data_IF_366042686255
#
_entry.id   IF_366042686255
#
_cell.length_a   1.000
_cell.length_b   1.000
_cell.length_c   1.000
_cell.angle_alpha   90.00
_cell.angle_beta   90.00
_cell.angle_gamma   90.00
#
_symmetry.space_group_name_H-M   'P 1'
#
loop_
_entity.id
_entity.type
_entity.pdbx_description
1 polymer ?
#
# COMPACT_ATOMS: atom_id res chain seq x y z
N UNK A 1 7.18 -6.52 28.22
CA UNK A 1 6.66 -5.00 27.58
C UNK A 1 6.21 -5.30 26.56
N UNK A 2 5.22 -4.58 25.77
CA UNK A 2 5.44 -4.21 24.71
C UNK A 2 5.93 -2.95 24.66
N UNK A 3 6.92 -2.75 23.39
CA UNK A 3 7.28 -1.25 22.82
C UNK A 3 7.05 -1.25 21.29
N UNK A 4 6.91 -0.05 21.01
CA UNK A 4 6.87 0.21 19.06
C UNK A 4 8.44 0.14 19.06
N UNK A 5 9.18 0.31 19.28
CA UNK A 5 10.83 -0.06 19.40
C UNK A 5 11.29 -1.07 18.96
N UNK A 6 10.49 -2.29 19.26
CA UNK A 6 11.16 -3.63 19.31
C UNK A 6 10.09 -4.98 18.60
N UNK A 7 9.44 -4.19 17.72
CA UNK A 7 8.57 -4.67 16.76
C UNK A 7 9.26 -5.88 15.87
N UNK A 8 10.36 -5.94 15.51
CA UNK A 8 10.85 -6.85 14.57
C UNK A 8 11.93 -7.92 15.95
N UNK A 9 12.44 -7.85 16.91
CA UNK A 9 12.51 -8.49 18.15
C UNK A 9 12.53 -10.16 17.63
N UNK A 10 10.85 -10.44 17.81
CA UNK A 10 10.88 -11.85 17.82
C UNK A 10 11.16 -12.36 16.40
N UNK A 11 11.87 -11.82 15.03
CA UNK A 11 12.01 -12.33 13.91
C UNK A 11 13.70 -12.70 13.89
N UNK A 12 14.08 -11.87 15.07
CA UNK A 12 15.49 -12.21 15.14
C UNK A 12 15.94 -13.06 15.37
N UNK A 13 15.09 -14.03 15.83
CA UNK A 13 15.28 -15.29 16.20
C UNK A 13 14.85 -16.30 15.04
N UNK A 14 14.28 -16.28 14.35
CA UNK A 14 13.53 -17.16 13.24
C UNK A 14 13.95 -17.30 11.76
N UNK A 15 14.64 -16.32 11.39
CA UNK A 15 15.82 -16.44 10.48
C UNK A 15 17.15 -16.46 9.82
N UNK A 16 17.48 -18.03 10.12
CA UNK A 16 18.08 -18.37 9.63
C UNK A 16 17.93 -19.58 7.92
N UNK A 17 17.84 -18.28 7.18
CA UNK A 17 17.34 -19.13 5.40
C UNK A 17 18.84 -19.65 5.47
N UNK A 18 19.47 -21.01 5.73
CA UNK A 18 20.11 -21.88 5.41
C UNK A 18 19.46 -22.52 3.68
N UNK A 19 20.73 -22.17 2.40
CA UNK A 19 20.21 -22.41 1.50
C UNK A 19 20.82 -24.00 1.27
N UNK A 20 19.71 -23.94 1.24
CA UNK A 20 19.74 -25.24 0.93
C UNK A 20 19.73 -25.64 -0.32
N UNK A 21 20.66 -26.65 -0.83
CA UNK A 21 20.60 -27.29 -1.83
C UNK A 21 20.18 -28.93 -1.75
N UNK A 22 18.26 -28.62 -2.47
CA UNK A 22 17.47 -29.42 -2.19
C UNK A 22 17.71 -30.55 -3.39
N UNK A 23 17.77 -31.79 -2.87
CA UNK A 23 18.15 -33.47 -4.37
C UNK A 23 17.00 -33.48 -4.95
N UNK A 24 16.91 -34.09 -6.04
CA UNK A 24 16.15 -34.22 -7.04
C UNK A 24 14.65 -35.08 -6.57
N UNK A 25 15.11 -36.07 -5.49
CA UNK A 25 13.98 -36.86 -4.94
C UNK A 25 12.72 -35.73 -3.60
N UNK A 26 14.08 -34.32 -2.76
CA UNK A 26 13.15 -33.73 -2.08
C UNK A 26 12.20 -32.74 -3.00
N UNK A 27 12.69 -32.68 -4.71
CA UNK A 27 11.75 -31.37 -4.91
C UNK A 27 10.79 -32.33 -5.78
N UNK A 28 10.80 -33.79 -6.17
CA UNK A 28 9.60 -34.34 -6.89
C UNK A 28 8.73 -34.55 -5.38
N UNK A 29 8.76 -34.97 -4.46
CA UNK A 29 8.35 -35.13 -3.33
C UNK A 29 7.65 -33.57 -2.92
N UNK A 30 8.26 -32.79 -2.94
CA UNK A 30 7.56 -31.04 -2.73
C UNK A 30 6.30 -31.68 -3.60
N UNK A 31 6.25 -31.38 -5.12
CA UNK A 31 5.74 -31.09 -5.78
C UNK A 31 4.60 -32.45 -6.04
N UNK A 32 4.63 -33.64 -5.16
CA UNK A 32 3.68 -34.51 -4.96
C UNK A 32 2.70 -34.30 -4.19
N UNK A 33 3.25 -33.76 -2.69
CA UNK A 33 2.30 -33.16 -1.87
C UNK A 33 1.59 -31.96 -1.99
N UNK A 34 1.83 -31.15 -3.39
CA UNK A 34 0.97 -30.38 -3.75
C UNK A 34 1.38 -28.88 -2.87
N UNK A 35 3.07 -28.87 -2.55
CA UNK A 35 3.38 -27.86 -1.55
C UNK A 35 2.88 -26.38 -2.51
N UNK A 36 2.14 -25.67 -1.88
CA UNK A 36 2.06 -24.24 -2.56
C UNK A 36 1.08 -24.56 -3.75
N UNK A 37 0.46 -25.75 -4.38
CA UNK A 37 -0.65 -25.54 -5.15
C UNK A 37 -1.59 -24.97 -4.95
N UNK A 38 -2.35 -24.20 -5.80
CA UNK A 38 -3.40 -23.38 -5.70
C UNK A 38 -4.75 -24.07 -6.43
N UNK A 39 -5.25 -24.21 -6.21
CA UNK A 39 -7.00 -24.81 -6.44
C UNK A 39 -7.69 -24.30 -7.09
N UNK A 40 -7.98 -24.04 -8.36
CA UNK A 40 -8.87 -22.84 -9.15
C UNK A 40 -10.10 -23.79 -9.64
N UNK A 41 -11.21 -22.97 -9.60
CA UNK A 41 -12.41 -23.49 -10.62
C UNK A 41 -12.75 -22.16 -11.88
N UNK A 42 -13.24 -22.33 -12.64
CA UNK A 42 -13.50 -21.72 -14.02
C UNK A 42 -15.39 -21.48 -13.71
N UNK A 43 -15.87 -20.24 -13.82
CA UNK A 43 -16.86 -19.82 -14.50
C UNK A 43 -17.20 -19.18 -15.26
N UNK A 44 -18.45 -19.07 -15.74
CA UNK A 44 -18.79 -18.15 -16.94
C UNK A 44 -20.19 -16.85 -16.08
N UNK A 45 -19.91 -16.16 -15.93
CA UNK A 45 -21.67 -15.22 -15.88
C UNK A 45 -21.90 -15.12 -16.92
N UNK A 46 -23.22 -15.20 -17.54
CA UNK A 46 -23.94 -14.17 -18.49
C UNK A 46 -24.13 -12.38 -18.06
N UNK A 47 -23.94 -11.52 -19.60
CA UNK A 47 -23.36 -10.38 -18.80
C UNK A 47 -24.91 -10.28 -17.97
N UNK A 48 -25.49 -10.53 -18.64
CA UNK A 48 -27.40 -10.11 -18.33
C UNK A 48 -27.65 -10.27 -16.67
N UNK A 49 -27.15 -11.13 -16.08
CA UNK A 49 -27.21 -11.81 -14.71
C UNK A 49 -26.01 -11.01 -14.02
N UNK A 50 -25.02 -10.17 -14.37
CA UNK A 50 -23.76 -9.56 -13.65
C UNK A 50 -24.62 -9.21 -12.43
N UNK A 51 -25.13 -8.27 -12.34
CA UNK A 51 -26.35 -7.66 -11.08
C UNK A 51 -26.68 -8.17 -10.20
N UNK A 52 -27.69 -9.05 -10.39
CA UNK A 52 -28.09 -10.16 -9.60
C UNK A 52 -26.97 -11.10 -8.20
N UNK A 53 -25.74 -11.52 -9.40
CA UNK A 53 -24.88 -12.27 -8.87
C UNK A 53 -24.12 -11.68 -8.07
N UNK A 54 -23.53 -10.21 -8.60
CA UNK A 54 -22.73 -9.48 -7.67
C UNK A 54 -22.98 -8.65 -6.60
N UNK A 55 -24.01 -8.54 -6.56
CA UNK A 55 -25.09 -7.59 -5.15
C UNK A 55 -24.98 -8.45 -4.19
N UNK A 56 -25.24 -9.66 -3.91
CA UNK A 56 -25.01 -10.16 -2.67
C UNK A 56 -23.92 -11.04 -1.83
N UNK A 57 -23.01 -11.63 -3.47
CA UNK A 57 -22.14 -12.64 -2.91
C UNK A 57 -21.07 -12.13 -3.12
N UNK A 58 -20.46 -11.01 -3.56
CA UNK A 58 -19.08 -10.35 -3.96
C UNK A 58 -18.63 -9.02 -3.42
N UNK A 59 -17.56 -8.83 -3.21
CA UNK A 59 -16.83 -7.80 -2.87
C UNK A 59 -16.11 -6.93 -3.73
N UNK A 60 -17.21 -6.09 -4.46
CA UNK A 60 -17.15 -5.09 -5.44
C UNK A 60 -15.67 -4.33 -5.27
N UNK A 61 -15.60 -3.74 -4.21
CA UNK A 61 -14.93 -2.64 -3.77
C UNK A 61 -14.05 -3.15 -2.25
N UNK A 62 -12.98 -3.65 -2.88
CA UNK A 62 -11.69 -3.74 -2.31
C UNK A 62 -11.17 -2.26 -1.59
N UNK A 63 -10.77 -2.07 -0.77
CA UNK A 63 -10.56 -0.89 0.08
C UNK A 63 -9.05 -0.97 -0.72
N UNK A 64 -8.18 -1.32 -0.84
CA UNK A 64 -7.06 -1.69 -1.47
C UNK A 64 -7.26 -0.40 -2.92
N UNK A 65 -8.38 -1.00 -4.01
CA UNK A 65 -8.57 -0.51 -4.91
C UNK A 65 -8.98 0.78 -5.33
N UNK A 66 -9.82 1.26 -4.55
CA UNK A 66 -10.46 2.71 -4.40
C UNK A 66 -10.09 3.77 -5.14
N UNK A 67 -8.82 3.91 -5.68
CA UNK A 67 -8.18 5.63 -6.39
C UNK A 67 -8.35 5.29 -7.61
N UNK A 68 -8.96 4.42 -8.53
CA UNK A 68 -8.63 4.30 -9.98
C UNK A 68 -9.93 3.97 -10.68
N UNK A 69 -10.26 5.01 -11.51
CA UNK A 69 -11.77 4.36 -12.16
C UNK A 69 -11.20 4.56 -13.84
N UNK A 70 -11.60 3.98 -14.73
CA UNK A 70 -11.59 3.92 -15.97
C UNK A 70 -12.67 5.18 -16.64
N UNK A 71 -11.89 5.96 -17.31
CA UNK A 71 -12.38 6.89 -18.33
C UNK A 71 -13.95 6.37 -19.29
N UNK A 72 -14.99 7.16 -19.20
CA UNK A 72 -15.72 6.68 -20.30
C UNK A 72 -15.15 6.21 -21.55
N UNK A 73 -14.34 6.93 -21.94
CA UNK A 73 -13.91 5.89 -23.28
C UNK A 73 -13.63 4.47 -23.15
N UNK A 74 -12.54 4.31 -22.17
CA UNK A 74 -11.93 2.88 -22.01
C UNK A 74 -13.43 2.12 -21.56
N UNK A 75 -14.12 2.61 -20.74
CA UNK A 75 -15.52 1.54 -20.33
C UNK A 75 -16.15 0.97 -21.74
N UNK A 76 -16.25 2.80 -22.48
CA UNK A 76 -17.56 2.36 -24.03
C UNK A 76 -16.25 1.09 -24.80
N UNK A 77 -15.20 1.46 -25.02
CA UNK A 77 -14.51 0.31 -25.30
C UNK A 77 -14.43 -1.18 -25.25
N UNK A 78 -14.61 -1.57 -24.15
CA UNK A 78 -15.02 -2.42 -23.19
C UNK A 78 -16.27 -3.07 -23.75
N UNK A 79 -17.68 -2.51 -23.86
CA UNK A 79 -18.79 -2.59 -24.17
C UNK A 79 -18.39 -3.23 -26.00
N UNK A 80 -17.82 -1.94 -26.42
CA UNK A 80 -17.54 -1.94 -27.93
C UNK A 80 -17.24 -3.42 -28.23
N UNK A 81 -16.20 -4.44 -27.45
CA UNK A 81 -15.46 -5.77 -27.60
C UNK A 81 -16.51 -6.53 -27.19
N UNK A 82 -17.21 -6.79 -26.69
CA UNK A 82 -18.44 -7.31 -26.59
C UNK A 82 -19.37 -7.21 -27.72
N UNK A 83 -19.94 -6.12 -28.29
CA UNK A 83 -20.75 -6.54 -29.53
C UNK A 83 -20.05 -6.75 -30.46
N UNK A 84 -18.56 -6.85 -30.47
CA UNK A 84 -18.03 -7.63 -31.51
C UNK A 84 -17.15 -8.59 -31.33
N UNK A 85 -17.54 -9.43 -29.84
CA UNK A 85 -17.42 -10.61 -29.90
C UNK A 85 -15.59 -10.96 -29.66
N UNK A 86 -14.93 -9.83 -29.42
CA UNK A 86 -13.62 -10.36 -28.49
C UNK A 86 -12.94 -10.90 -27.41
N UNK A 87 -12.60 -11.83 -27.74
CA UNK A 87 -12.12 -12.44 -25.95
C UNK A 87 -12.00 -11.41 -25.17
N UNK A 88 -12.62 -11.43 -24.00
CA UNK A 88 -12.26 -10.76 -22.75
C UNK A 88 -11.57 -11.12 -22.03
N UNK A 89 -10.29 -11.08 -21.29
CA UNK A 89 -9.75 -11.50 -20.28
C UNK A 89 -10.49 -12.09 -19.07
N UNK A 90 -10.21 -12.99 -18.37
CA UNK A 90 -11.22 -13.44 -17.46
C UNK A 90 -11.33 -12.50 -16.11
N UNK A 91 -11.93 -12.46 -14.89
CA UNK A 91 -12.12 -11.66 -13.93
C UNK A 91 -11.16 -12.73 -12.95
N UNK A 92 -10.86 -12.18 -12.02
CA UNK A 92 -10.16 -13.14 -10.99
C UNK A 92 -10.65 -13.08 -9.63
N UNK A 93 -11.46 -14.28 -9.16
CA UNK A 93 -12.16 -14.54 -7.76
C UNK A 93 -11.08 -14.85 -6.39
N UNK A 94 -11.68 -14.37 -5.18
CA UNK A 94 -11.10 -15.44 -4.14
C UNK A 94 -11.98 -16.12 -3.31
N UNK A 95 -11.79 -17.18 -2.96
CA UNK A 95 -13.29 -17.17 -2.09
C UNK A 95 -12.73 -16.78 -0.47
N UNK A 96 -13.79 -15.85 0.33
CA UNK A 96 -13.13 -15.90 1.33
C UNK A 96 -13.31 -16.40 2.11
N UNK A 97 -14.92 -16.82 2.50
CA UNK A 97 -16.06 -17.88 2.46
C UNK A 97 -16.91 -18.92 1.94
N UNK A 98 -17.17 -19.58 2.25
CA UNK A 98 -18.13 -20.70 1.39
C UNK A 98 -19.22 -20.02 0.47
N UNK A 99 -18.81 -19.80 -1.19
CA UNK A 99 -20.08 -18.92 -1.39
C UNK A 99 -19.37 -17.23 -1.52
N UNK A 100 -18.67 -17.21 -0.99
CA UNK A 100 -18.51 -15.58 -0.91
C UNK A 100 -16.83 -14.96 -1.22
N UNK A 101 -16.86 -14.02 -2.43
CA UNK A 101 -15.91 -13.80 -2.97
C UNK A 101 -15.52 -12.56 -2.99
N UNK A 102 -14.24 -12.06 -3.21
CA UNK A 102 -13.48 -11.32 -3.23
C UNK A 102 -13.02 -10.71 -4.47
N UNK A 103 -12.97 -9.87 -5.30
CA UNK A 103 -12.26 -9.73 -6.63
C UNK A 103 -11.10 -9.37 -6.57
N UNK A 104 -9.99 -10.06 -6.60
CA UNK A 104 -9.03 -9.98 -7.33
C UNK A 104 -7.88 -9.19 -8.26
N UNK A 105 -8.67 -9.53 -9.48
CA UNK A 105 -8.77 -8.86 -10.59
C UNK A 105 -9.56 -8.50 -12.04
N UNK A 106 -9.95 -7.51 -12.85
CA UNK A 106 -10.59 -7.26 -13.00
C UNK A 106 -12.35 -6.37 -12.99
N UNK A 107 -11.54 -5.91 -11.43
CA UNK A 107 -12.94 -5.16 -11.00
C UNK A 107 -13.31 -3.65 -11.75
N UNK A 108 -12.56 -3.17 -12.69
CA UNK A 108 -12.91 -2.50 -13.85
C UNK A 108 -14.00 -2.83 -14.54
N UNK A 109 -13.49 -4.36 -15.08
CA UNK A 109 -14.89 -4.74 -16.19
C UNK A 109 -15.80 -4.81 -15.68
N UNK A 110 -16.02 -5.77 -14.27
CA UNK A 110 -17.00 -5.91 -13.90
C UNK A 110 -17.87 -4.40 -13.69
N UNK A 111 -17.48 -3.53 -12.98
CA UNK A 111 -18.14 -2.33 -12.97
C UNK A 111 -18.45 -1.67 -13.95
N UNK A 112 -17.86 -1.99 -15.18
CA UNK A 112 -18.11 -1.10 -16.14
C UNK A 112 -19.14 -1.69 -17.18
N UNK A 113 -19.59 -3.11 -16.62
CA UNK A 113 -20.64 -4.12 -17.30
C UNK A 113 -21.74 -3.44 -16.76
N UNK A 114 -21.72 -3.22 -15.14
CA UNK A 114 -23.01 -2.88 -13.67
C UNK A 114 -23.35 -1.51 -14.39
N UNK A 115 -22.05 -0.53 -14.35
CA UNK A 115 -22.70 0.21 -14.52
C UNK A 115 -23.09 1.28 -15.97
N UNK A 116 -23.15 0.16 -16.93
CA UNK A 116 -23.99 0.51 -18.82
C UNK A 116 -24.62 -0.32 -18.45
N UNK A 117 -25.57 -1.48 -18.05
CA UNK A 117 -26.49 -2.25 -17.66
C UNK A 117 -27.61 -1.64 -17.16
N UNK A 118 -27.25 -0.64 -15.94
CA UNK A 118 -27.66 0.28 -15.09
C UNK A 118 -27.74 1.99 -15.53
N UNK A 119 -27.32 1.99 -17.25
CA UNK A 119 -27.79 3.16 -17.55
C UNK A 119 -27.03 3.96 -16.54
N UNK A 120 -25.58 4.03 -16.61
CA UNK A 120 -25.05 5.48 -15.63
C UNK A 120 -24.07 5.78 -16.59
N UNK A 121 -23.82 5.41 -17.75
CA UNK A 121 -23.15 6.58 -18.98
C UNK A 121 -23.50 5.72 -20.12
N UNK A 122 -23.46 6.88 -21.20
CA UNK A 122 -23.16 6.76 -22.65
C UNK A 122 -22.02 6.15 -23.09
N UNK A 123 -22.30 5.26 -24.46
CA UNK A 123 -21.32 5.22 -24.95
C UNK A 123 -20.55 5.82 -25.44
N UNK A 124 -18.97 6.36 -25.77
CA UNK A 124 -18.26 7.53 -26.51
C UNK A 124 -16.64 6.54 -26.76
N UNK A 125 -16.34 7.63 -27.99
CA UNK A 125 -15.00 7.03 -28.27
C UNK A 125 -14.93 5.59 -28.98
N UNK A 126 -16.18 4.73 -29.67
CA UNK A 126 -16.43 3.76 -29.91
C UNK A 126 -15.30 3.81 -31.83
N UNK A 127 -14.50 3.10 -31.87
CA UNK A 127 -13.52 3.21 -33.14
C UNK A 127 -14.93 2.44 -34.30
N UNK A 128 -15.26 1.16 -34.13
CA UNK A 128 -15.95 0.61 -34.76
C UNK A 128 -17.52 0.80 -35.53
N UNK A 129 -18.39 0.97 -33.87
CA UNK A 129 -19.73 0.78 -33.94
C UNK A 129 -20.03 2.73 -33.18
N UNK A 130 -19.51 3.32 -34.20
CA UNK A 130 -19.47 5.16 -34.18
C UNK A 130 -21.07 5.40 -34.14
N UNK A 131 -21.96 4.60 -34.81
CA UNK A 131 -23.18 4.96 -34.25
C UNK A 131 -24.14 4.59 -32.94
N UNK A 132 -23.48 4.18 -32.12
CA UNK A 132 -23.63 4.00 -30.94
C UNK A 132 -23.12 4.84 -29.91
N UNK A 133 -21.96 5.84 -30.58
CA UNK A 133 -21.88 6.85 -29.20
C UNK A 133 -23.19 7.75 -28.90
N UNK A 134 -23.07 7.60 -28.17
CA UNK A 134 -24.26 8.65 -27.02
C UNK A 134 -25.28 8.13 -26.20
N UNK A 135 -25.81 6.46 -26.81
CA UNK A 135 -26.46 5.35 -26.95
C UNK A 135 -25.80 4.85 -25.29
N UNK A 136 -27.00 4.90 -23.95
CA UNK A 136 -26.99 3.91 -23.17
C UNK A 136 -27.79 2.41 -23.83
N UNK A 137 -27.98 1.57 -21.90
CA UNK A 137 -27.38 0.14 -22.63
C UNK A 137 -29.52 0.27 -22.98
N UNK A 138 -30.36 0.69 -22.35
CA UNK A 138 -31.40 1.14 -22.65
C UNK A 138 -32.40 1.51 -23.92
N UNK A 139 -31.16 2.21 -24.94
CA UNK A 139 -31.50 2.66 -25.99
C UNK A 139 -30.52 2.13 -27.06
N UNK A 140 -30.22 1.07 -26.95
CA UNK A 140 -29.79 0.20 -27.77
C UNK A 140 -30.80 -0.25 -28.34
N UNK A 141 -30.64 -0.59 -29.99
CA UNK A 141 -31.37 -1.70 -30.99
C UNK A 141 -32.07 -2.96 -30.33
N UNK A 142 -32.89 -3.27 -30.10
CA UNK A 142 -33.54 -4.80 -29.75
C UNK A 142 -32.13 -5.44 -29.89
N UNK A 143 -31.67 -6.03 -31.43
CA UNK A 143 -30.51 -6.82 -31.67
C UNK A 143 -29.20 -7.03 -31.25
N UNK A 144 -28.83 -5.84 -31.07
CA UNK A 144 -27.56 -5.34 -30.81
C UNK A 144 -27.78 -5.45 -29.40
N UNK A 145 -28.96 -5.66 -28.58
CA UNK A 145 -28.52 -5.59 -27.26
C UNK A 145 -29.00 -6.81 -26.63
N UNK A 146 -29.78 -7.41 -27.61
CA UNK A 146 -29.50 -9.32 -27.45
C UNK A 146 -28.47 -9.59 -27.74
N UNK A 147 -27.42 -9.09 -28.78
CA UNK A 147 -26.35 -9.34 -29.14
C UNK A 147 -24.92 -9.06 -27.89
N UNK A 148 -25.14 -8.33 -26.83
CA UNK A 148 -24.41 -8.19 -26.11
C UNK A 148 -25.60 -9.12 -24.55
N UNK A 149 -26.36 -9.33 -24.70
CA UNK A 149 -26.51 -10.25 -23.11
C UNK A 149 -26.49 -11.42 -23.52
N UNK A 150 -26.30 -12.17 -24.31
CA UNK A 150 -25.82 -13.40 -24.99
C UNK A 150 -24.52 -14.00 -24.37
N UNK A 151 -23.70 -12.75 -23.98
CA UNK A 151 -21.93 -12.87 -23.98
C UNK A 151 -22.05 -13.37 -22.62
N UNK A 152 -20.64 -13.53 -22.21
CA UNK A 152 -20.26 -13.83 -20.50
C UNK A 152 -19.19 -13.43 -20.58
N UNK A 153 -19.12 -13.06 -18.76
CA UNK A 153 -17.63 -12.48 -18.27
C UNK A 153 -17.51 -13.94 -17.93
N UNK A 154 -16.52 -14.01 -18.40
CA UNK A 154 -15.59 -15.21 -17.54
C UNK A 154 -14.46 -15.07 -16.12
N UNK A 155 -14.51 -16.13 -15.54
CA UNK A 155 -13.94 -16.28 -14.36
C UNK A 155 -12.89 -17.33 -13.76
N UNK A 156 -12.01 -17.12 -12.83
CA UNK A 156 -11.32 -17.69 -12.47
C UNK A 156 -11.57 -17.70 -11.30
N UNK A 157 -11.93 -18.74 -10.25
CA UNK A 157 -11.55 -18.87 -8.58
C UNK A 157 -10.85 -19.53 -8.02
N UNK A 158 -10.03 -18.75 -7.13
CA UNK A 158 -9.01 -19.65 -6.23
C UNK A 158 -10.14 -20.00 -5.08
N UNK A 159 -9.94 -21.34 -4.67
CA UNK A 159 -10.46 -22.54 -3.60
C UNK A 159 -9.68 -22.00 -2.43
N UNK A 160 -10.44 -21.73 -1.23
CA UNK A 160 -9.76 -21.37 0.12
C UNK A 160 -9.39 -22.73 0.47
N UNK A 161 -9.72 -23.68 0.00
CA UNK A 161 -9.27 -25.02 -0.19
C UNK A 161 -7.44 -25.37 -0.70
N UNK A 162 -7.10 -24.10 -1.25
CA UNK A 162 -5.67 -24.49 -1.82
C UNK A 162 -4.19 -24.11 -0.47
N UNK A 163 -4.88 -24.32 1.14
CA UNK A 163 -3.81 -23.80 1.95
C UNK A 163 -3.97 -24.80 2.75
N UNK A 164 -3.17 -25.07 3.65
CA UNK A 164 -3.29 -25.92 4.67
C UNK A 164 -2.89 -25.37 6.24
N UNK A 165 -2.91 -23.81 6.32
CA UNK A 165 -3.06 -22.84 7.08
C UNK A 165 -3.13 -21.81 6.63
N UNK A 166 -3.67 -21.16 7.92
CA UNK A 166 -4.18 -19.67 7.80
C UNK A 166 -3.11 -18.68 7.27
N UNK A 167 -1.42 -19.11 7.24
CA UNK A 167 -0.33 -17.93 6.87
C UNK A 167 -0.25 -18.48 5.52
N UNK A 168 -0.45 -19.76 5.08
CA UNK A 168 -0.22 -19.92 3.54
C UNK A 168 -0.72 -19.31 2.91
N UNK A 169 -2.23 -19.49 3.07
CA UNK A 169 -3.67 -18.71 2.46
C UNK A 169 -3.15 -17.44 2.04
N UNK A 170 -2.99 -16.68 3.20
CA UNK A 170 -2.24 -14.58 3.19
C UNK A 170 -1.39 -14.89 1.93
N UNK A 171 -0.30 -15.71 2.11
CA UNK A 171 1.13 -15.66 1.39
C UNK A 171 0.42 -16.02 -0.12
N UNK A 172 -0.08 -16.91 -0.66
CA UNK A 172 -0.67 -17.69 -1.70
C UNK A 172 -1.84 -16.52 -2.62
N UNK A 173 -2.90 -15.95 -1.64
CA UNK A 173 -3.16 -14.51 -2.44
C UNK A 173 -2.64 -13.52 -2.43
N UNK A 174 -1.31 -13.31 -1.89
CA UNK A 174 -0.33 -12.47 -1.77
C UNK A 174 0.61 -12.42 -3.58
N UNK A 175 0.92 -13.90 -3.40
CA UNK A 175 1.35 -14.90 -5.02
C UNK A 175 0.87 -14.31 -6.19
N UNK A 176 -0.10 -15.05 -5.94
CA UNK A 176 -1.41 -14.85 -7.25
C UNK A 176 -1.67 -13.52 -7.34
N UNK A 177 -2.06 -12.73 -6.63
CA UNK A 177 -2.03 -11.23 -6.66
C UNK A 177 -0.30 -10.27 -7.49
N UNK A 178 0.12 -10.90 -6.90
CA UNK A 178 1.75 -10.29 -7.61
C UNK A 178 2.13 -10.76 -9.03
N UNK A 179 1.64 -12.24 -9.55
CA UNK A 179 1.79 -12.76 -11.06
C UNK A 179 0.52 -12.37 -11.78
N UNK A 180 -0.77 -12.26 -11.04
CA UNK A 180 -1.51 -11.53 -11.95
C UNK A 180 -2.04 -10.09 -12.48
N UNK A 181 -1.29 -9.42 -11.51
CA UNK A 181 -1.17 -7.78 -12.01
C UNK A 181 -0.08 -7.59 -13.06
N UNK A 182 0.12 -8.85 -13.38
CA UNK A 182 1.75 -8.61 -14.35
C UNK A 182 1.49 -7.96 -15.78
N UNK A 183 0.29 -8.17 -16.17
CA UNK A 183 -0.31 -8.59 -17.71
C UNK A 183 -1.54 -6.68 -17.70
N UNK A 184 -1.46 -6.02 -16.96
CA UNK A 184 -2.00 -4.96 -16.38
C UNK A 184 -1.62 -3.66 -16.03
N UNK A 185 -2.26 -2.56 -15.20
CA UNK A 185 -1.95 -1.52 -14.30
C UNK A 185 -1.56 -2.27 -13.04
N UNK A 186 0.20 -2.62 -13.06
CA UNK A 186 0.94 -3.25 -11.71
C UNK A 186 0.14 -2.27 -10.64
N UNK A 187 -0.15 -3.17 -9.59
CA UNK A 187 -0.48 -2.24 -7.91
C UNK A 187 1.01 -2.38 -7.87
N UNK A 188 0.92 -0.57 -7.15
CA UNK A 188 2.31 -0.77 -5.93
C UNK A 188 2.75 -1.13 -5.12
N UNK A 189 3.91 -1.54 -4.27
CA UNK A 189 3.84 -2.46 -3.14
C UNK A 189 3.66 -2.21 -1.59
N UNK A 190 3.16 -0.41 -1.88
CA UNK A 190 2.14 -0.39 -0.86
C UNK A 190 0.52 -0.72 -1.09
N UNK A 191 0.35 -0.37 -2.31
CA UNK A 191 -1.61 -1.06 -2.71
C UNK A 191 -1.86 -2.41 -2.49
N UNK A 192 -0.34 -3.45 -2.15
CA UNK A 192 -0.23 -4.83 -2.24
C UNK A 192 -0.60 -4.72 -0.81
N UNK A 193 0.37 -4.05 0.33
CA UNK A 193 0.45 -4.36 1.67
C UNK A 193 -0.93 -4.45 2.05
N UNK A 194 -1.99 -2.63 2.10
CA UNK A 194 -2.65 -2.58 2.00
C UNK A 194 -3.91 -3.42 1.96
N UNK A 195 -3.89 -3.71 0.53
CA UNK A 195 -4.56 -5.36 0.25
C UNK A 195 -4.67 -6.47 0.84
N UNK A 196 -3.49 -6.78 1.46
CA UNK A 196 -2.83 -8.05 1.73
C UNK A 196 -3.34 -8.11 3.03
N UNK A 197 -3.02 -7.31 4.47
CA UNK A 197 -3.18 -6.90 5.82
C UNK A 197 -3.89 -5.95 6.42
N UNK A 198 -4.89 -5.99 5.83
CA UNK A 198 -6.22 -5.22 7.04
C UNK A 198 -6.66 -5.70 8.38
N UNK A 199 -6.35 -4.31 9.02
CA UNK A 199 -5.99 -3.96 10.57
C UNK A 199 -6.31 -2.64 10.63
N UNK A 200 -6.46 -2.59 11.94
CA UNK A 200 -6.31 -1.52 13.24
C UNK A 200 -5.39 -0.58 12.55
N UNK A 201 -4.03 -1.26 12.68
CA UNK A 201 -2.90 -0.41 12.29
C UNK A 201 -3.24 0.35 10.72
N UNK A 202 -3.13 -0.72 9.89
CA UNK A 202 -3.63 0.21 8.34
C UNK A 202 -4.54 1.23 8.26
N UNK A 203 -5.59 0.75 9.37
CA UNK A 203 -6.83 1.89 9.21
C UNK A 203 -6.15 3.44 10.11
N UNK A 204 -5.10 2.92 10.83
CA UNK A 204 -4.76 4.54 11.72
C UNK A 204 -3.27 4.61 10.43
N UNK A 205 -2.89 4.21 9.89
CA UNK A 205 -1.99 4.17 8.35
C UNK A 205 -2.77 5.20 7.82
N UNK A 206 -3.48 5.09 7.28
CA UNK A 206 -4.57 5.61 6.29
C UNK A 206 -4.86 6.82 7.29
N UNK A 207 -5.18 6.96 7.85
CA UNK A 207 -5.57 8.33 9.27
C UNK A 207 -4.45 9.25 9.06
N UNK A 208 -3.63 8.69 10.36
CA UNK A 208 -2.03 9.53 9.88
C UNK A 208 -1.79 10.29 8.45
N UNK A 209 -2.01 9.70 7.20
CA UNK A 209 -1.45 9.68 5.85
C UNK A 209 -2.45 11.17 5.59
N UNK A 210 -3.89 10.92 6.18
CA UNK A 210 -4.38 12.36 6.24
C UNK A 210 -4.13 13.69 7.21
N UNK A 211 -2.89 13.25 8.19
CA UNK A 211 -2.74 14.59 9.13
C UNK A 211 -2.89 15.94 8.11
N UNK A 212 -2.62 17.02 8.60
CA UNK A 212 -2.95 18.37 8.34
C UNK A 212 -1.22 18.95 7.87
N UNK A 213 -0.76 18.28 9.21
CA UNK A 213 0.85 18.81 9.36
C UNK A 213 1.69 17.84 8.64
N UNK A 214 1.66 16.78 8.58
CA UNK A 214 1.92 16.11 7.32
C UNK A 214 2.46 16.10 5.88
N UNK A 215 0.69 16.65 5.16
CA UNK A 215 0.58 16.96 4.33
C UNK A 215 1.36 18.03 3.91
N UNK A 216 1.13 19.21 4.98
CA UNK A 216 1.94 20.34 4.64
C UNK A 216 3.02 20.39 4.47
N UNK A 217 4.19 19.95 5.25
CA UNK A 217 5.54 19.07 5.42
C UNK A 217 5.69 18.53 4.40
N UNK A 218 5.32 17.95 3.31
CA UNK A 218 5.55 16.98 2.69
C UNK A 218 4.53 16.25 1.77
N UNK A 219 4.45 17.55 0.59
CA UNK A 219 4.10 16.94 -0.62
C UNK A 219 3.84 15.83 -1.59
N UNK A 220 3.66 14.63 -1.56
CA UNK A 220 4.01 13.57 -2.02
C UNK A 220 3.04 13.14 -3.19
N UNK A 221 1.42 13.56 -3.18
CA UNK A 221 0.28 13.41 -4.05
C UNK A 221 -0.27 12.22 -3.05
N UNK A 222 -1.43 11.95 -3.80
CA UNK A 222 -1.92 10.49 -2.68
C UNK A 222 -1.63 9.50 -4.07
N UNK A 223 -0.89 9.79 -4.94
CA UNK A 223 -0.73 8.81 -6.27
C UNK A 223 -0.54 7.13 -5.59
N UNK A 224 -1.09 6.05 -5.89
CA UNK A 224 -0.60 4.95 -5.88
C UNK A 224 -0.34 4.66 -4.46
N UNK A 225 -0.91 5.49 -3.36
CA UNK A 225 -0.46 5.43 -2.02
C UNK A 225 0.78 5.59 -1.24
N UNK A 226 1.47 6.22 -1.69
CA UNK A 226 2.62 6.96 -1.14
C UNK A 226 2.69 7.63 -0.13
N UNK A 227 1.91 8.42 0.10
CA UNK A 227 2.00 9.11 1.50
C UNK A 227 1.04 7.79 2.48
N UNK A 228 0.90 6.75 2.43
CA UNK A 228 0.57 5.69 3.13
C UNK A 228 1.97 4.94 3.45
N UNK A 229 2.49 4.79 2.19
CA UNK A 229 4.05 4.37 2.45
C UNK A 229 4.82 5.03 3.44
N UNK A 230 4.80 6.34 3.18
CA UNK A 230 5.65 7.19 4.29
C UNK A 230 5.61 6.98 5.61
N UNK A 231 4.11 7.26 6.11
CA UNK A 231 3.64 6.75 7.13
C UNK A 231 4.18 5.52 7.75
N UNK A 232 4.04 4.40 7.19
CA UNK A 232 4.57 2.85 7.57
C UNK A 232 5.89 3.04 7.43
N UNK A 233 6.13 3.76 6.99
CA UNK A 233 8.11 3.55 6.85
C UNK A 233 8.69 4.65 7.85
N UNK A 234 8.22 5.43 8.40
CA UNK A 234 8.38 5.84 9.87
C UNK A 234 8.69 5.01 11.01
N UNK A 235 7.30 4.09 11.24
CA UNK A 235 7.63 3.44 12.69
C UNK A 235 8.51 1.97 12.10
N UNK A 236 8.22 1.30 11.05
CA UNK A 236 9.29 0.18 10.27
C UNK A 236 10.49 1.23 10.42
N UNK A 237 11.40 2.15 10.44
CA UNK A 237 12.71 2.77 10.18
C UNK A 237 13.06 2.97 11.84
N UNK A 238 12.18 3.43 12.47
CA UNK A 238 12.42 3.62 13.73
C UNK A 238 12.41 2.26 14.79
N UNK A 239 11.75 1.71 14.26
CA UNK A 239 12.49 -0.06 15.01
C UNK A 239 13.50 -0.96 13.97
N UNK A 240 13.85 -0.87 13.01
CA UNK A 240 15.10 -0.94 12.05
C UNK A 240 16.30 -0.53 12.65
N UNK A 241 15.98 0.74 13.00
CA UNK A 241 17.29 1.16 13.30
C UNK A 241 17.82 1.35 14.63
N UNK A 242 16.53 1.15 15.51
CA UNK A 242 16.33 0.63 17.04
C UNK A 242 17.14 -0.86 17.22
N UNK A 243 17.01 -1.47 16.72
CA UNK A 243 17.43 -3.03 16.43
C UNK A 243 18.54 -3.09 15.56
N UNK A 244 19.45 -2.47 14.38
CA UNK A 244 20.04 -2.36 13.79
C UNK A 244 19.57 -3.30 12.44
N UNK A 245 18.38 -3.06 12.19
CA UNK A 245 18.12 -4.48 11.38
C UNK A 245 18.94 -3.60 9.51
N UNK A 246 19.50 -5.10 9.17
CA UNK A 246 19.92 -4.58 7.26
C UNK A 246 19.19 -5.72 6.75
N UNK A 247 18.03 -5.33 5.91
CA UNK A 247 17.05 -6.17 5.40
C UNK A 247 16.65 -4.48 3.74
N UNK A 248 16.27 -5.15 3.07
CA UNK A 248 15.60 -4.17 1.92
C UNK A 248 14.24 -3.70 2.65
N UNK A 249 13.96 -2.53 2.02
CA UNK A 249 13.12 -1.27 2.36
C UNK A 249 11.87 -2.46 1.87
N UNK A 250 11.49 -3.04 0.94
CA UNK A 250 10.44 -3.98 0.74
C UNK A 250 10.00 -4.25 1.91
N UNK A 251 11.08 -5.58 2.10
CA UNK A 251 11.19 -6.35 3.25
C UNK A 251 10.67 -6.17 4.48
N UNK A 252 11.27 -4.50 5.08
CA UNK A 252 11.24 -4.38 6.23
C UNK A 252 9.61 -3.74 6.40
N UNK A 253 8.85 -3.00 5.53
CA UNK A 253 7.83 -2.37 5.58
C UNK A 253 6.83 -3.71 5.24
N UNK A 254 6.62 -5.10 4.65
CA UNK A 254 6.07 -6.05 4.08
C UNK A 254 6.03 -7.13 5.75
N UNK A 255 6.73 -6.94 6.32
CA UNK A 255 7.32 -7.52 7.95
C UNK A 255 6.69 -6.87 8.79
N UNK A 256 6.70 -5.82 9.24
CA UNK A 256 6.25 -4.82 9.80
C UNK A 256 4.56 -4.75 10.13
N UNK A 257 4.13 -4.57 8.72
CA UNK A 257 2.53 -4.58 8.15
C UNK A 257 2.10 -5.82 8.63
N UNK A 258 2.78 -7.08 8.31
CA UNK A 258 2.30 -8.08 8.72
C UNK A 258 2.38 -8.42 10.47
N UNK A 259 3.19 -8.02 10.86
CA UNK A 259 3.36 -8.25 12.91
C UNK A 259 2.47 -7.22 13.33
N UNK A 260 2.18 -6.13 12.44
CA UNK A 260 1.12 -5.16 13.03
C UNK A 260 -0.51 -5.91 13.05
N UNK A 261 -0.79 -6.92 11.91
CA UNK A 261 -2.07 -6.96 12.50
C UNK A 261 -2.66 -7.98 13.66
N UNK A 262 -1.90 -8.16 14.19
CA UNK A 262 -1.94 -8.39 15.69
C UNK A 262 -2.08 -7.64 16.62
N UNK A 263 -1.58 -6.10 16.20
CA UNK A 263 -1.61 -5.16 17.18
C UNK A 263 -3.23 -4.48 17.56
N UNK A 264 -3.07 -4.67 19.10
CA UNK A 264 -4.25 -3.96 19.76
C UNK A 264 -5.11 -2.49 20.04
N UNK A 265 -6.18 -2.75 20.33
CA UNK A 265 -6.13 -1.01 19.93
C UNK A 265 -5.24 0.11 21.37
N UNK A 266 -5.24 -1.05 22.09
CA UNK A 266 -4.17 0.20 22.94
C UNK A 266 -2.29 0.52 22.28
N UNK A 267 -2.19 -0.30 21.45
CA UNK A 267 -0.97 0.29 21.12
C UNK A 267 -1.05 0.48 19.89
N UNK A 268 -2.25 0.54 19.40
CA UNK A 268 -2.61 1.59 17.59
C UNK A 268 -2.49 2.53 18.01
N UNK A 269 -3.21 2.99 19.19
CA UNK A 269 -3.27 4.46 20.12
C UNK A 269 -1.75 5.17 20.47
N UNK A 270 -0.95 4.22 21.26
CA UNK A 270 0.30 4.80 21.36
C UNK A 270 1.18 4.65 19.92
N UNK A 271 1.10 4.25 19.46
CA UNK A 271 1.56 4.76 17.74
C UNK A 271 1.00 6.13 17.25
N UNK A 272 -0.10 5.88 17.33
CA UNK A 272 -0.90 7.46 17.11
C UNK A 272 -0.09 8.75 17.40
N UNK A 273 -0.37 8.29 18.89
CA UNK A 273 0.68 9.82 19.74
C UNK A 273 2.03 9.65 19.28
N UNK A 274 2.63 9.14 18.86
CA UNK A 274 3.79 8.92 18.96
C UNK A 274 4.38 9.79 17.48
N UNK A 275 3.25 9.55 16.49
CA UNK A 275 3.44 10.23 15.40
C UNK A 275 2.84 11.39 15.01
N UNK A 276 1.94 11.76 15.72
CA UNK A 276 1.61 13.18 15.99
C UNK A 276 1.88 13.92 17.05
N UNK A 277 2.76 13.35 17.62
CA UNK A 277 3.55 14.34 18.43
C UNK A 277 4.67 14.45 17.53
N UNK A 278 5.62 13.58 16.87
CA UNK A 278 6.53 13.48 16.33
C UNK A 278 6.45 14.61 14.89
N UNK A 279 5.22 14.84 14.47
CA UNK A 279 4.93 15.67 13.08
C UNK A 279 5.19 17.04 13.84
N UNK A 280 4.54 17.03 14.76
CA UNK A 280 3.77 18.36 15.31
C UNK A 280 5.23 18.77 15.86
N UNK A 281 6.62 18.30 16.62
CA UNK A 281 7.68 18.71 16.92
C UNK A 281 7.95 19.30 15.81
N UNK A 282 8.83 18.50 14.61
CA UNK A 282 9.36 18.44 13.61
C UNK A 282 8.50 19.77 12.78
N UNK A 283 7.11 20.26 12.88
CA UNK A 283 6.56 21.40 12.09
C UNK A 283 7.46 22.50 13.06
N UNK A 284 7.44 22.93 14.18
CA UNK A 284 7.63 23.65 15.27
C UNK A 284 9.22 24.20 15.55
N UNK A 285 10.33 22.76 15.22
CA UNK A 285 11.67 23.06 14.75
C UNK A 285 12.20 23.29 13.64
N UNK A 286 11.95 23.22 12.61
CA UNK A 286 11.91 22.99 10.93
C UNK A 286 11.20 23.77 10.24
N UNK A 287 9.59 24.29 10.20
CA UNK A 287 8.79 24.61 10.34
C UNK A 287 8.46 23.91 8.87
N UNK A 288 7.68 24.47 7.70
CA UNK A 288 6.94 24.13 6.33
C UNK A 288 7.74 23.44 5.81
N UNK A 289 9.53 23.69 5.48
CA UNK A 289 10.50 23.19 4.42
C UNK A 289 11.35 22.21 5.17
N UNK A 290 11.01 21.60 5.93
CA UNK A 290 11.53 20.69 6.96
C UNK A 290 12.45 19.29 6.52
N UNK A 291 11.45 19.12 5.34
CA UNK A 291 12.13 17.72 4.75
C UNK A 291 12.61 18.37 3.30
N UNK A 292 12.65 19.82 2.90
CA UNK A 292 12.77 19.85 1.47
C UNK A 292 14.42 20.14 1.52
N UNK A 293 14.90 20.12 0.19
CA UNK A 293 16.40 19.89 0.24
C UNK A 293 16.75 21.04 -0.34
N UNK A 294 18.11 21.61 -1.12
CA UNK A 294 18.20 22.53 -1.25
C UNK A 294 17.45 23.40 -2.66
N UNK A 295 16.95 22.17 -3.43
CA UNK A 295 16.29 22.75 -4.96
C UNK A 295 15.02 22.66 -4.25
N UNK A 296 14.67 22.81 -3.18
CA UNK A 296 13.25 23.07 -2.85
C UNK A 296 11.91 22.23 -3.15
N UNK A 297 12.44 20.46 -3.45
CA UNK A 297 12.11 19.37 -3.25
C UNK A 297 11.47 18.70 -1.80
N UNK A 298 11.15 18.16 -1.63
CA UNK A 298 11.02 16.98 -0.46
C UNK A 298 11.99 15.67 -0.66
N UNK A 299 12.33 15.53 0.24
CA UNK A 299 13.07 14.13 -0.31
C UNK A 299 12.64 13.76 1.20
N UNK A 300 12.24 11.59 0.98
CA UNK A 300 12.71 10.93 1.70
C UNK A 300 13.82 10.71 3.13
N UNK A 301 14.75 11.02 2.45
CA UNK A 301 15.95 10.72 3.07
C UNK A 301 15.56 12.02 3.91
N UNK A 302 15.74 13.10 3.91
CA UNK A 302 15.27 14.19 5.25
C UNK A 302 14.36 13.86 5.94
N UNK A 303 12.72 13.09 5.57
CA UNK A 303 11.82 12.46 6.56
C UNK A 303 12.21 11.58 7.09
N UNK A 304 13.08 10.91 6.61
CA UNK A 304 13.50 9.66 7.90
C UNK A 304 14.70 9.79 8.44
N UNK A 305 15.07 10.67 8.45
CA UNK A 305 16.24 11.20 9.12
C UNK A 305 15.50 12.30 10.50
N UNK A 306 14.89 13.46 10.38
CA UNK A 306 13.92 13.91 10.91
C UNK A 306 12.96 13.49 11.89
N UNK A 307 12.11 12.93 11.13
CA UNK A 307 11.22 12.04 12.32
C UNK A 307 11.95 11.03 13.41
N UNK A 308 12.87 10.16 12.77
CA UNK A 308 12.93 9.56 13.59
C UNK A 308 14.40 9.98 14.59
N UNK A 309 14.84 11.24 14.56
CA UNK A 309 15.52 11.62 15.57
C UNK A 309 14.55 12.01 16.14
N UNK A 310 13.73 13.34 16.24
CA UNK A 310 12.23 13.67 16.49
C UNK A 310 11.83 12.82 17.69
N UNK A 311 11.24 11.96 16.79
CA UNK A 311 10.56 10.92 17.71
C UNK A 311 11.86 10.22 19.32
N UNK A 312 13.08 10.14 18.22
CA UNK A 312 14.13 9.46 20.42
C UNK A 312 14.55 10.91 20.68
N UNK A 313 14.64 12.11 20.37
CA UNK A 313 15.01 13.50 21.13
C UNK A 313 13.75 14.03 22.15
N UNK A 314 12.44 13.21 21.98
CA UNK A 314 10.88 13.55 22.33
C UNK A 314 11.15 12.46 23.36
N UNK A 315 11.39 10.45 22.83
CA UNK A 315 11.21 9.85 24.11
C UNK A 315 12.30 10.17 25.26
N UNK A 316 13.68 10.65 24.97
CA UNK A 316 14.43 10.99 26.01
C UNK A 316 13.98 12.35 26.96
N UNK A 317 13.30 12.82 26.22
CA UNK A 317 13.04 14.20 27.36
C UNK A 317 11.16 14.13 27.84
N UNK A 318 10.10 12.26 27.53
CA UNK A 318 9.41 12.46 28.02
C UNK A 318 8.08 13.18 27.30
N UNK A 319 8.10 13.42 26.15
CA UNK A 319 7.37 13.80 25.12
C UNK A 319 7.13 15.65 25.42
N UNK A 320 7.90 16.05 26.10
CA UNK A 320 8.53 17.66 26.61
C UNK A 320 8.90 18.35 25.63
N UNK A 321 8.26 19.86 25.48
CA UNK A 321 9.27 20.28 24.73
C UNK A 321 8.37 21.98 24.66
N UNK A 322 9.66 22.84 25.17
CA UNK A 322 8.89 24.38 24.91
C UNK A 322 8.60 25.00 23.38
N UNK A 323 8.02 25.64 23.18
CA UNK A 323 7.66 26.31 21.56
C UNK A 323 8.51 26.40 20.88
N UNK A 324 9.37 26.28 20.17
CA UNK A 324 10.25 26.71 19.67
C UNK A 324 10.38 28.25 18.95
N UNK A 325 10.40 29.57 19.33
CA UNK A 325 10.23 30.84 18.80
C UNK A 325 10.83 31.02 17.07
N UNK A 326 11.97 30.51 17.24
CA UNK A 326 13.19 30.66 15.74
C UNK A 326 13.06 29.17 15.18
N UNK A 327 12.63 28.63 14.07
CA UNK A 327 13.39 27.46 13.37
C UNK A 327 14.67 26.97 13.36
N UNK A 328 15.35 26.25 13.76
CA UNK A 328 16.81 25.67 13.59
C UNK A 328 16.89 25.30 12.21
N UNK A 329 15.93 25.40 10.96
CA UNK A 329 16.20 24.78 9.53
C UNK A 329 17.51 25.22 8.80
N UNK A 330 17.67 26.64 9.31
CA UNK A 330 18.85 26.91 8.39
C UNK A 330 20.56 26.13 9.29
N UNK A 331 20.69 26.24 10.64
CA UNK A 331 21.29 24.80 11.21
C UNK A 331 21.36 23.87 10.45
N UNK A 332 20.00 23.02 10.67
CA UNK A 332 19.80 21.86 9.75
C UNK A 332 20.30 21.74 7.94
N UNK A 333 20.42 22.78 7.04
CA UNK A 333 20.76 22.78 6.41
C UNK A 333 22.49 23.36 6.01
N UNK A 334 22.97 24.18 6.98
CA UNK A 334 24.55 23.63 7.74
C UNK A 334 24.70 22.71 7.62
N UNK A 335 24.33 21.62 8.71
CA UNK A 335 24.97 20.09 8.61
C UNK A 335 24.79 19.48 7.71
N UNK A 336 23.61 19.34 6.70
CA UNK A 336 23.47 18.56 5.70
C UNK A 336 24.51 19.09 4.96
N UNK A 337 25.22 20.29 4.23
CA UNK A 337 26.26 20.89 3.76
C UNK A 337 27.51 20.43 4.08
N UNK A 338 28.06 20.24 5.54
CA UNK A 338 29.01 19.74 6.22
C UNK A 338 28.82 18.28 5.44
N UNK A 339 27.84 17.77 5.71
CA UNK A 339 27.96 15.95 6.28
C UNK A 339 27.47 15.92 4.42
N UNK A 340 27.53 16.08 3.34
CA UNK A 340 26.97 15.94 1.76
C UNK A 340 27.20 14.30 1.62
N UNK A 341 28.43 13.52 2.32
CA UNK A 341 28.48 12.31 1.70
C UNK A 341 27.14 11.78 2.16
N UNK A 342 26.48 12.04 3.43
CA UNK A 342 25.62 11.04 4.07
C UNK A 342 24.04 11.32 3.40
N UNK A 343 23.91 12.67 2.41
CA UNK A 343 22.83 13.32 2.54
C UNK A 343 23.13 13.67 1.06
N UNK A 344 23.90 12.29 0.45
CA UNK A 344 23.74 12.80 -1.49
C UNK A 344 22.96 11.89 -2.10
N UNK A 345 21.33 11.11 -1.02
CA UNK A 345 20.28 10.44 -1.88
C UNK A 345 21.02 8.84 -2.53
N UNK A 346 22.41 8.96 -2.72
CA UNK A 346 22.27 7.26 -2.90
C UNK A 346 22.82 6.21 -1.89
N UNK A 347 22.68 6.42 -0.53
CA UNK A 347 22.77 6.02 0.55
C UNK A 347 21.71 5.69 1.46
N UNK A 348 20.86 4.79 1.15
CA UNK A 348 19.10 4.62 1.47
C UNK A 348 19.30 3.21 2.61
N UNK A 349 20.48 2.56 2.64
CA UNK A 349 20.22 1.38 4.01
C UNK A 349 20.02 2.12 5.34
N UNK A 350 19.58 0.88 5.95
CA UNK A 350 19.46 1.37 7.81
C UNK A 350 20.56 1.65 8.28
N UNK A 351 21.65 1.88 8.11
CA UNK A 351 23.07 1.98 8.60
C UNK A 351 22.91 3.93 8.18
N UNK A 352 22.91 3.62 7.02
CA UNK A 352 23.44 4.85 6.43
C UNK A 352 21.71 6.15 7.33
N UNK A 353 21.09 5.67 7.03
CA UNK A 353 19.80 6.34 8.24
C UNK A 353 20.24 6.57 9.54
N UNK A 354 20.42 5.40 10.44
CA UNK A 354 21.01 5.48 11.54
C UNK A 354 22.24 6.95 11.97
N UNK A 355 23.16 6.90 10.66
CA UNK A 355 23.79 8.11 10.74
C UNK A 355 23.72 9.48 10.80
N UNK A 356 22.53 9.77 9.75
CA UNK A 356 21.89 10.67 9.33
C UNK A 356 20.81 11.16 10.69
N UNK A 357 20.35 10.24 11.23
CA UNK A 357 19.56 10.21 12.43
C UNK A 357 20.82 10.58 13.38
N UNK A 358 21.67 10.38 13.85
CA UNK A 358 22.52 10.87 14.99
C UNK A 358 23.41 12.12 14.69
N UNK A 359 23.53 12.52 13.60
CA UNK A 359 23.80 13.82 12.79
C UNK A 359 22.36 14.71 13.32
N UNK A 360 21.31 14.37 13.04
CA UNK A 360 20.38 15.55 13.82
C UNK A 360 19.56 15.41 15.52
N UNK A 361 20.41 14.13 15.64
CA UNK A 361 19.95 14.40 17.04
C UNK A 361 20.66 14.65 17.82
N UNK A 362 21.93 14.90 17.57
CA UNK A 362 23.20 15.88 18.19
C UNK A 362 22.69 17.32 17.92
N UNK A 363 22.14 17.67 16.62
CA UNK A 363 21.88 19.08 16.30
C UNK A 363 20.71 19.12 17.04
N UNK A 364 19.64 18.83 17.60
CA UNK A 364 18.31 18.73 18.24
C UNK A 364 19.12 19.12 19.93
N UNK A 365 19.82 18.30 19.99
CA UNK A 365 20.20 18.74 21.54
C UNK A 365 21.13 19.57 21.96
N UNK A 366 21.95 20.13 20.92
CA UNK A 366 22.70 21.07 20.91
C UNK A 366 21.79 22.76 20.95
N UNK A 367 20.97 22.58 20.18
CA UNK A 367 20.15 23.70 20.09
C UNK A 367 19.05 24.24 20.92
N UNK A 368 18.49 22.80 21.53
CA UNK A 368 17.37 22.89 22.46
C UNK A 368 17.73 22.84 23.53
N UNK A 369 18.77 22.39 24.24
CA UNK A 369 19.30 22.41 25.35
C UNK A 369 20.23 23.63 25.76
N UNK A 370 20.55 24.80 24.65
CA UNK A 370 20.89 26.38 24.68
C UNK A 370 20.14 27.20 25.12
N UNK A 371 18.57 26.81 25.02
CA UNK A 371 17.31 27.25 24.99
C UNK A 371 16.68 27.00 26.73
N UNK A 372 17.15 26.01 27.08
CA UNK A 372 16.69 26.11 28.74
C UNK A 372 17.50 26.45 29.30
N UNK A 373 18.49 26.54 28.74
CA UNK A 373 19.51 27.21 29.52
C UNK A 373 19.22 29.01 30.47
N UNK A 374 18.81 29.53 29.47
CA UNK A 374 18.09 30.75 29.14
C UNK A 374 16.76 31.30 29.48
N UNK A 375 15.66 30.57 29.96
CA UNK A 375 14.38 30.66 30.04
C UNK A 375 14.58 29.90 31.65
#
# INVERSE_FOLDING_TARGET
MWSYNNVFEKIIKENKEESTIFKEEEIIEKYKNGENRIVTEQARYPLINLNEIFEENYNLKPEYQRKFVWDTVRKSRLIESFIINIPIPPIFLYEIEYSKYEVMDGQQRVNTILDYYNDKFSLSGLEIWKELNGKKYSELPKDIKAGIDRRYLSAIILLKESSKDVFSEQKMKQFVFERLNTGGLRLENQEIRNALYPSKFNDLIIKLSENKIFKKLFDIGEERMKNYEMVLRFFTYKSACYLGISKSTKELLDTYTRIAQKFNSKQVNELKELFENTIKFVYECFGEKAFYNLNRNPEKMFYDALMIASAIYLENHNFKYTKIEKTINDKKISLINENKEFFNGKQTSIKNVQIRVKLILELLEEELRERNNWS
#
